data_IF_807133182992
#
_entry.id   IF_807133182992
#
_cell.length_a   1.000
_cell.length_b   1.000
_cell.length_c   1.000
_cell.angle_alpha   90.00
_cell.angle_beta   90.00
_cell.angle_gamma   90.00
#
_symmetry.space_group_name_H-M   'P 1'
#
loop_
_entity.id
_entity.type
_entity.pdbx_description
1 polymer ?
#
# COMPACT_ATOMS: atom_id res chain seq x y z
N UNK A 1 -2.74 28.17 11.97
CA UNK A 1 -2.57 27.37 12.10
C UNK A 1 -2.65 26.00 11.42
N UNK A 2 -3.17 25.95 9.84
CA UNK A 2 -2.61 25.16 9.21
C UNK A 2 -1.24 24.83 8.38
N UNK A 3 -0.60 25.51 8.93
CA UNK A 3 1.17 25.27 8.84
C UNK A 3 1.36 23.88 9.75
N UNK A 4 1.39 24.09 10.82
CA UNK A 4 1.72 23.70 12.06
C UNK A 4 1.32 21.79 12.00
N UNK A 5 -0.19 21.84 11.28
CA UNK A 5 -0.61 20.77 11.23
C UNK A 5 -0.05 19.60 10.35
N UNK A 6 0.42 20.29 8.82
CA UNK A 6 0.90 19.67 8.17
C UNK A 6 2.53 18.98 8.41
N UNK A 7 3.20 20.08 9.06
CA UNK A 7 4.65 19.53 9.73
C UNK A 7 4.26 18.30 10.64
N UNK A 8 3.22 18.20 11.29
CA UNK A 8 2.99 17.22 12.29
C UNK A 8 2.73 15.60 11.52
N UNK A 9 2.05 15.86 10.19
CA UNK A 9 1.71 14.36 9.13
C UNK A 9 3.32 14.41 8.39
N UNK A 10 4.63 15.20 8.40
CA UNK A 10 5.45 14.81 7.53
C UNK A 10 6.60 13.92 8.16
N UNK A 11 6.53 13.73 10.01
CA UNK A 11 7.05 12.91 10.79
C UNK A 11 7.75 11.54 10.56
N UNK A 12 7.32 11.38 9.44
CA UNK A 12 8.16 9.92 8.72
C UNK A 12 9.02 9.55 8.53
N UNK A 13 10.11 10.52 8.58
CA UNK A 13 11.29 10.14 7.80
C UNK A 13 12.26 8.88 8.63
N UNK A 14 12.10 8.33 8.87
CA UNK A 14 12.64 7.06 9.51
C UNK A 14 11.64 5.90 9.67
N UNK A 15 11.55 5.44 8.09
CA UNK A 15 11.10 4.52 8.29
C UNK A 15 11.50 3.14 7.75
N UNK A 16 11.69 2.41 8.71
CA UNK A 16 12.47 0.72 8.86
C UNK A 16 11.90 0.11 7.64
N UNK A 17 10.52 0.15 7.12
CA UNK A 17 9.90 -0.25 5.97
C UNK A 17 10.16 0.28 4.75
N UNK A 18 10.47 1.52 4.69
CA UNK A 18 11.09 1.90 3.54
C UNK A 18 12.71 1.80 3.05
N UNK A 19 13.02 1.72 4.29
CA UNK A 19 14.86 1.59 4.17
C UNK A 19 15.05 -0.13 4.60
N UNK A 20 14.81 -1.05 3.61
CA UNK A 20 15.23 -2.32 3.68
C UNK A 20 16.48 -2.16 3.41
N UNK A 21 17.27 -3.31 4.38
CA UNK A 21 18.25 -3.47 3.71
C UNK A 21 18.76 -5.22 3.53
N UNK A 22 17.39 -6.01 3.35
CA UNK A 22 17.80 -7.13 2.64
C UNK A 22 16.93 -7.03 1.63
N UNK A 23 17.40 -8.13 0.33
CA UNK A 23 16.71 -8.45 -0.67
C UNK A 23 15.18 -8.17 -0.53
N UNK A 24 14.63 -9.48 -0.42
CA UNK A 24 13.30 -9.45 0.19
C UNK A 24 12.71 -8.24 0.93
N UNK A 25 13.18 -7.45 1.76
CA UNK A 25 12.70 -5.87 2.35
C UNK A 25 12.74 -4.83 0.71
N UNK A 26 13.75 -5.03 0.06
CA UNK A 26 13.87 -4.12 -1.27
C UNK A 26 12.08 -4.00 -1.92
N UNK A 27 12.01 -5.83 -2.39
CA UNK A 27 11.00 -6.04 -3.33
C UNK A 27 9.82 -6.11 -2.73
N UNK A 28 9.32 -6.16 -1.02
CA UNK A 28 8.11 -5.49 -0.55
C UNK A 28 8.19 -3.90 -0.58
N UNK A 29 9.18 -3.20 -0.18
CA UNK A 29 8.90 -1.97 -0.40
C UNK A 29 8.37 -1.49 -1.73
N UNK A 30 8.75 -1.82 -2.73
CA UNK A 30 8.33 -1.57 -4.68
C UNK A 30 6.64 -1.90 -4.21
N UNK A 31 6.58 -3.15 -3.63
CA UNK A 31 4.86 -3.32 -3.69
C UNK A 31 4.28 -2.43 -2.88
N UNK A 32 4.72 -2.02 -1.50
CA UNK A 32 4.28 -0.59 -1.18
C UNK A 32 4.00 0.55 -2.02
N UNK A 33 4.85 0.64 -1.75
CA UNK A 33 5.25 2.17 -3.05
C UNK A 33 4.16 1.96 -4.22
N UNK A 34 4.35 1.26 -4.82
CA UNK A 34 3.27 1.09 -6.30
C UNK A 34 2.08 0.94 -5.98
N UNK A 35 1.66 0.27 -4.80
CA UNK A 35 0.43 -0.08 -4.29
C UNK A 35 -0.21 1.57 -4.08
N UNK A 36 0.73 2.13 -2.61
CA UNK A 36 0.10 2.94 -2.74
C UNK A 36 -0.37 4.23 -3.46
N UNK A 37 0.73 4.35 -4.08
CA UNK A 37 0.93 5.44 -5.41
C UNK A 37 -0.21 5.12 -6.56
N UNK A 38 -0.92 4.10 -7.00
CA UNK A 38 -2.05 3.07 -7.47
C UNK A 38 -3.49 3.88 -6.80
N UNK A 39 -3.65 3.66 -5.53
CA UNK A 39 -4.42 3.88 -4.63
C UNK A 39 -4.47 5.61 -4.63
N UNK A 40 -3.59 6.41 -4.17
CA UNK A 40 -3.66 7.97 -4.23
C UNK A 40 -3.80 8.10 -5.77
N UNK A 41 -3.91 7.60 -6.81
CA UNK A 41 -3.96 8.57 -7.89
C UNK A 41 -5.65 8.59 -8.29
N UNK A 42 -6.43 7.36 -7.53
CA UNK A 42 -8.04 7.61 -7.65
C UNK A 42 -8.14 8.22 -5.89
N UNK A 43 -7.82 8.48 -4.97
CA UNK A 43 -8.20 9.03 -3.75
C UNK A 43 -8.12 10.33 -3.87
N UNK A 44 -6.85 10.98 -4.55
CA UNK A 44 -6.80 12.42 -4.76
C UNK A 44 -8.01 12.93 -5.52
N UNK A 45 -8.57 12.40 -6.74
CA UNK A 45 -9.32 13.10 -7.27
C UNK A 45 -10.72 13.59 -6.52
N UNK A 46 -10.91 12.01 -5.97
CA UNK A 46 -12.16 11.72 -5.18
C UNK A 46 -12.43 13.14 -4.06
N UNK A 47 -11.23 13.25 -3.01
CA UNK A 47 -11.35 14.69 -2.65
C UNK A 47 -11.17 15.33 -2.72
N UNK A 48 -10.62 16.14 -4.16
CA UNK A 48 -10.68 17.03 -5.09
C UNK A 48 -12.13 17.50 -5.43
N UNK A 49 -13.08 16.27 -6.11
CA UNK A 49 -14.56 16.57 -6.38
C UNK A 49 -15.24 16.89 -5.57
N UNK A 50 -14.90 16.19 -3.51
CA UNK A 50 -15.90 16.21 -2.86
C UNK A 50 -16.00 17.69 -2.20
N UNK A 51 -14.82 18.28 -2.46
CA UNK A 51 -14.39 20.17 -1.90
C UNK A 51 -14.86 20.58 -2.89
N UNK A 52 -14.72 20.36 -4.35
CA UNK A 52 -15.06 21.77 -5.37
C UNK A 52 -16.49 21.07 -5.32
N UNK A 53 -17.51 20.12 -5.56
CA UNK A 53 -18.63 20.27 -5.92
C UNK A 53 -19.33 21.03 -4.75
N UNK A 54 -19.41 20.75 -3.10
CA UNK A 54 -20.12 21.74 -2.70
C UNK A 54 -19.74 23.07 -2.37
N UNK A 55 -18.39 23.62 -2.83
CA UNK A 55 -17.94 24.70 -3.01
C UNK A 55 -18.80 25.69 -3.99
N UNK A 56 -18.82 24.96 -5.53
CA UNK A 56 -19.32 25.15 -6.32
C UNK A 56 -20.70 25.28 -6.63
N UNK A 57 -21.29 24.75 -5.77
CA UNK A 57 -22.98 24.15 -5.89
C UNK A 57 -23.33 24.34 -4.68
N UNK A 58 -22.81 25.51 -4.08
CA UNK A 58 -23.78 26.23 -2.75
C UNK A 58 -24.54 27.45 -3.27
N UNK A 59 -25.66 27.22 -2.33
CA UNK A 59 -26.75 27.84 -2.09
C UNK A 59 -26.02 29.45 -2.80
N UNK A 60 -25.30 29.89 -2.04
CA UNK A 60 -25.14 31.28 -2.71
C UNK A 60 -24.67 31.71 -4.17
N UNK A 61 -24.04 30.02 -4.68
CA UNK A 61 -23.93 30.48 -6.14
C UNK A 61 -25.19 30.56 -7.21
N UNK A 62 -26.13 31.60 -7.64
CA UNK A 62 -27.25 31.70 -8.59
C UNK A 62 -26.42 31.36 -10.05
N UNK A 63 -25.18 30.81 -10.38
CA UNK A 63 -24.37 31.10 -11.79
C UNK A 63 -24.31 29.38 -12.16
N UNK A 64 -24.54 28.58 -11.11
CA UNK A 64 -24.75 27.21 -11.28
C UNK A 64 -25.60 26.51 -12.01
N UNK A 65 -25.60 25.00 -12.72
CA UNK A 65 -26.95 24.53 -13.23
C UNK A 65 -27.38 23.98 -12.20
N UNK A 66 -28.79 24.15 -11.84
CA UNK A 66 -29.37 23.66 -11.11
C UNK A 66 -30.62 22.36 -11.54
N UNK A 67 -29.75 21.82 -11.20
CA UNK A 67 -30.89 20.53 -11.77
C UNK A 67 -31.57 19.30 -10.90
N UNK A 68 -32.54 19.25 -9.86
CA UNK A 68 -33.33 18.38 -9.11
C UNK A 68 -33.38 17.12 -8.73
N UNK A 69 -33.62 16.96 -10.70
CA UNK A 69 -34.55 15.47 -10.83
C UNK A 69 -34.00 14.78 -11.42
N UNK A 70 -32.35 15.17 -11.56
CA UNK A 70 -30.99 14.32 -12.42
C UNK A 70 -30.55 13.27 -11.51
N UNK A 71 -31.21 12.20 -11.33
CA UNK A 71 -30.61 10.96 -11.04
C UNK A 71 -29.77 9.71 -11.09
N UNK A 72 -29.74 9.92 -12.36
CA UNK A 72 -29.48 8.79 -13.63
C UNK A 72 -28.55 9.06 -14.63
N UNK A 73 -27.57 8.21 -14.88
CA UNK A 73 -26.43 8.55 -16.29
C UNK A 73 -26.01 7.78 -15.82
N UNK A 74 -26.00 6.87 -17.01
CA UNK A 74 -25.50 5.65 -17.31
C UNK A 74 -24.00 5.55 -17.76
N UNK A 75 -23.74 7.10 -18.34
CA UNK A 75 -22.30 7.26 -18.54
C UNK A 75 -20.65 7.50 -17.50
N UNK A 76 -22.24 8.14 -16.77
CA UNK A 76 -20.88 8.42 -15.49
C UNK A 76 -20.68 7.36 -14.58
N UNK A 77 -21.83 6.74 -14.35
CA UNK A 77 -22.25 5.22 -13.30
C UNK A 77 -21.18 4.08 -14.73
N UNK A 78 -20.90 4.26 -15.72
CA UNK A 78 -20.13 3.12 -16.79
C UNK A 78 -18.29 3.53 -16.40
N UNK A 79 -18.33 5.21 -16.06
CA UNK A 79 -17.18 5.39 -15.83
C UNK A 79 -16.79 5.40 -14.23
N UNK A 80 -17.70 5.48 -13.63
CA UNK A 80 -17.19 5.23 -12.15
C UNK A 80 -16.91 3.86 -11.59
N UNK A 81 -17.66 3.02 -12.58
CA UNK A 81 -16.99 1.37 -12.43
C UNK A 81 -16.26 1.01 -12.76
N UNK A 82 -15.59 1.44 -13.86
CA UNK A 82 -14.83 1.25 -14.82
C UNK A 82 -13.35 0.95 -14.20
N UNK A 83 -13.36 2.54 -13.68
CA UNK A 83 -12.31 2.83 -12.71
C UNK A 83 -11.55 1.94 -12.00
N UNK A 84 -12.09 1.67 -10.78
CA UNK A 84 -11.89 0.50 -9.84
C UNK A 84 -12.02 -0.68 -10.02
N UNK A 85 -12.52 -0.80 -11.11
CA UNK A 85 -12.81 -2.44 -11.49
C UNK A 85 -11.27 -2.48 -12.32
N UNK A 86 -10.58 -1.73 -13.03
CA UNK A 86 -9.61 -1.73 -14.14
C UNK A 86 -7.67 -1.42 -12.53
N UNK A 87 -8.23 -0.86 -12.19
CA UNK A 87 -7.20 -0.75 -10.88
C UNK A 87 -7.02 -2.25 -10.19
N UNK A 88 -8.13 -2.67 -9.21
CA UNK A 88 -8.28 -3.88 -8.83
C UNK A 88 -7.40 -4.90 -9.89
N UNK A 89 -7.94 -5.03 -10.81
CA UNK A 89 -7.37 -5.91 -11.80
C UNK A 89 -6.03 -5.86 -11.71
N UNK A 90 -5.42 -5.01 -12.11
CA UNK A 90 -3.83 -4.46 -12.27
C UNK A 90 -3.16 -4.92 -10.66
N UNK A 91 -3.84 -4.31 -9.87
CA UNK A 91 -3.21 -5.12 -8.33
C UNK A 91 -3.34 -6.34 -7.82
N UNK A 92 -4.21 -7.07 -8.58
CA UNK A 92 -4.68 -8.32 -8.46
C UNK A 92 -3.62 -9.55 -9.32
N UNK A 93 -2.76 -8.83 -10.58
CA UNK A 93 -2.14 -9.69 -11.45
C UNK A 93 -0.83 -9.13 -10.48
N UNK A 94 -0.19 -8.44 -9.58
CA UNK A 94 0.63 -8.12 -8.94
C UNK A 94 0.80 -8.67 -7.96
N UNK A 95 -0.34 -8.87 -7.39
CA UNK A 95 -0.44 -9.63 -5.69
C UNK A 95 -0.14 -10.84 -6.37
N UNK A 96 -0.76 -11.51 -7.37
CA UNK A 96 -0.30 -12.91 -7.54
C UNK A 96 0.69 -12.77 -8.20
N UNK A 97 1.89 -12.15 -9.02
CA UNK A 97 3.23 -12.71 -9.22
C UNK A 97 3.95 -12.09 -8.08
N UNK A 98 3.45 -11.54 -7.11
CA UNK A 98 4.55 -11.20 -5.81
C UNK A 98 4.61 -12.25 -4.79
N UNK A 99 2.91 -12.78 -4.65
CA UNK A 99 3.13 -13.53 -3.76
C UNK A 99 3.45 -15.30 -3.90
N UNK A 100 3.71 -15.27 -5.46
CA UNK A 100 4.89 -16.33 -5.65
C UNK A 100 6.31 -16.76 -5.56
N UNK A 101 6.84 -15.00 -5.96
CA UNK A 101 8.24 -14.47 -5.89
C UNK A 101 8.72 -14.64 -4.74
N UNK A 102 7.59 -14.20 -3.59
CA UNK A 102 8.21 -13.86 -2.57
C UNK A 102 8.02 -14.99 -1.40
N UNK A 103 7.40 -16.41 -1.72
CA UNK A 103 6.85 -17.30 -1.17
C UNK A 103 8.57 -17.38 -0.41
N UNK A 104 8.03 -17.73 1.16
CA UNK A 104 8.80 -18.13 2.03
C UNK A 104 9.71 -19.41 2.27
N UNK A 105 9.28 -20.25 1.53
CA UNK A 105 9.27 -21.92 1.39
C UNK A 105 10.06 -21.79 0.15
N UNK A 106 10.37 -20.75 -0.44
CA UNK A 106 10.93 -20.77 -2.14
C UNK A 106 12.70 -20.62 -1.51
N UNK A 107 13.38 -21.35 -1.88
CA UNK A 107 14.94 -21.06 -1.25
C UNK A 107 15.33 -20.07 -2.45
N UNK A 108 16.03 -18.66 -1.32
CA UNK A 108 17.01 -17.66 -1.81
C UNK A 108 17.70 -17.93 -3.36
N UNK A 109 18.36 -17.53 -4.33
CA UNK A 109 19.07 -18.05 -5.43
C UNK A 109 20.38 -17.43 -4.57
N UNK A 110 21.50 -18.03 -4.46
CA UNK A 110 22.97 -17.33 -3.76
C UNK A 110 23.71 -18.50 -3.93
N UNK A 111 25.19 -17.78 -4.55
CA UNK A 111 26.22 -18.95 -4.26
C UNK A 111 26.87 -19.83 -3.38
N UNK A 112 26.24 -18.97 -2.08
CA UNK A 112 26.62 -19.47 -0.73
C UNK A 112 25.55 -20.23 0.21
N UNK A 113 26.32 -21.49 0.70
CA UNK A 113 25.57 -22.40 1.71
C UNK A 113 24.30 -21.71 2.25
N UNK A 114 23.04 -22.35 2.34
CA UNK A 114 22.39 -21.87 3.28
C UNK A 114 22.43 -21.85 4.55
N UNK A 115 22.06 -21.24 5.61
CA UNK A 115 22.31 -21.52 7.61
C UNK A 115 21.07 -21.80 7.65
N UNK A 116 20.98 -22.80 8.12
CA UNK A 116 19.88 -24.01 9.19
C UNK A 116 19.66 -23.16 10.29
N UNK A 117 18.92 -22.75 10.47
CA UNK A 117 18.26 -21.82 11.99
C UNK A 117 17.32 -22.40 12.91
N UNK A 118 16.86 -22.97 13.35
CA UNK A 118 15.51 -23.63 14.21
C UNK A 118 15.02 -22.44 14.76
N UNK A 119 14.19 -21.82 14.82
CA UNK A 119 13.28 -20.83 15.82
C UNK A 119 12.70 -21.57 16.69
N UNK A 120 12.63 -21.27 18.11
CA UNK A 120 11.45 -22.03 18.97
C UNK A 120 11.07 -20.27 20.07
N UNK A 121 10.19 -20.33 19.76
CA UNK A 121 9.06 -19.28 20.64
C UNK A 121 9.15 -20.26 22.43
N UNK A 122 10.09 -19.47 23.38
CA UNK A 122 9.75 -19.92 24.58
C UNK A 122 9.09 -18.84 25.24
N UNK A 123 8.85 -19.03 26.93
CA UNK A 123 8.18 -17.95 27.72
C UNK A 123 8.98 -16.66 27.45
N UNK A 124 8.50 -15.54 27.01
CA UNK A 124 9.11 -14.24 26.61
C UNK A 124 10.69 -14.56 25.86
N UNK A 125 11.26 -15.49 25.46
CA UNK A 125 12.33 -15.59 24.88
C UNK A 125 12.36 -16.22 23.75
N UNK A 126 13.45 -15.99 22.39
CA UNK A 126 13.71 -17.08 21.55
C UNK A 126 15.33 -17.32 21.50
N UNK A 127 14.37 -18.77 21.02
CA UNK A 127 15.53 -19.33 21.22
C UNK A 127 16.05 -20.00 19.58
N UNK A 128 17.33 -20.03 19.09
CA UNK A 128 17.93 -19.81 17.85
C UNK A 128 18.73 -21.19 18.21
N UNK A 129 18.39 -22.15 17.32
CA UNK A 129 19.36 -23.66 16.93
C UNK A 129 20.13 -23.49 16.15
N UNK A 130 21.88 -23.81 15.67
CA UNK A 130 22.06 -24.05 14.69
C UNK A 130 22.81 -25.40 14.56
N UNK A 131 21.73 -26.29 14.35
CA UNK A 131 22.27 -27.86 14.12
C UNK A 131 23.89 -28.07 13.28
N UNK A 132 23.80 -27.47 11.98
CA UNK A 132 25.09 -27.65 11.68
C UNK A 132 26.55 -26.84 12.68
N UNK A 133 26.50 -26.18 13.40
CA UNK A 133 27.66 -25.25 14.26
C UNK A 133 27.20 -26.43 15.49
N UNK A 134 26.27 -27.05 16.09
CA UNK A 134 26.37 -27.70 17.36
C UNK A 134 26.37 -26.45 18.34
N UNK A 135 25.64 -25.40 18.08
CA UNK A 135 25.22 -24.13 18.96
C UNK A 135 24.04 -23.82 19.19
N UNK A 136 23.46 -22.98 20.30
CA UNK A 136 22.58 -22.58 20.66
C UNK A 136 22.24 -21.19 21.20
N UNK A 137 21.54 -19.79 21.06
CA UNK A 137 21.57 -19.13 21.22
C UNK A 137 19.86 -18.23 21.88
N UNK A 138 20.27 -18.05 22.81
CA UNK A 138 19.10 -17.64 23.43
C UNK A 138 18.84 -15.54 23.20
#
# INVERSE_FOLDING_TARGET
MLPLSATLLLGGCHWALLDPKGPIGVDERWIIETAGGLMLLVVVPVIVLAIVIPWRYRASNTRARYEPEWSHSNKIEAVMWSIPIAIVSVLAVICWRTSHQLDPFRPIPSKEKPVHIEAVAMDWKWLFIYPDQHIATV
#
